data_IF_112831156068
#
_entry.id   IF_112831156068
#
_cell.length_a   1.000
_cell.length_b   1.000
_cell.length_c   1.000
_cell.angle_alpha   90.00
_cell.angle_beta   90.00
_cell.angle_gamma   90.00
#
_symmetry.space_group_name_H-M   'P 1'
#
loop_
_entity.id
_entity.type
_entity.pdbx_description
1 polymer ?
#
# COMPACT_ATOMS: atom_id res chain seq x y z
N UNK A 1 -30.53 13.04 -24.49
CA UNK A 1 -29.94 11.43 -25.13
C UNK A 1 -28.70 11.01 -25.19
N UNK A 2 -28.66 9.81 -24.16
CA UNK A 2 -27.75 9.31 -24.26
C UNK A 2 -27.12 8.45 -25.59
N UNK A 3 -26.01 8.55 -25.81
CA UNK A 3 -25.48 7.96 -27.02
C UNK A 3 -24.65 6.82 -26.58
N UNK A 4 -24.91 5.92 -26.20
CA UNK A 4 -24.51 4.35 -25.67
C UNK A 4 -23.50 4.33 -26.68
N UNK A 5 -22.21 4.17 -26.68
CA UNK A 5 -21.64 3.44 -27.64
C UNK A 5 -21.64 1.66 -26.78
N UNK A 6 -22.72 1.03 -27.70
CA UNK A 6 -22.45 -0.65 -27.55
C UNK A 6 -21.00 -1.17 -28.30
N UNK A 7 -20.44 -1.68 -27.11
CA UNK A 7 -19.59 -2.43 -27.76
C UNK A 7 -20.54 -4.35 -27.98
N UNK A 8 -20.85 -4.28 -29.31
CA UNK A 8 -21.30 -5.44 -30.39
C UNK A 8 -20.91 -6.55 -29.80
N UNK A 9 -21.15 -7.53 -29.30
CA UNK A 9 -20.20 -8.77 -29.24
C UNK A 9 -19.95 -9.27 -30.48
N UNK A 10 -18.87 -9.60 -30.97
CA UNK A 10 -18.12 -10.49 -31.84
C UNK A 10 -18.57 -11.97 -32.10
N UNK A 11 -19.89 -12.33 -33.32
CA UNK A 11 -19.96 -13.20 -33.96
C UNK A 11 -18.62 -13.81 -34.37
N UNK A 12 -18.05 -14.99 -33.82
CA UNK A 12 -16.76 -15.60 -34.35
C UNK A 12 -17.37 -16.59 -35.57
N UNK A 13 -17.24 -16.32 -36.95
CA UNK A 13 -17.78 -17.37 -37.60
C UNK A 13 -16.52 -17.57 -38.64
N UNK A 14 -15.80 -18.69 -38.92
CA UNK A 14 -14.97 -18.90 -39.91
C UNK A 14 -13.56 -18.54 -40.19
N UNK A 15 -12.68 -20.19 -39.91
CA UNK A 15 -11.24 -20.04 -40.94
C UNK A 15 -10.45 -18.73 -41.26
N UNK A 16 -9.05 -18.96 -40.59
CA UNK A 16 -8.03 -18.10 -41.35
C UNK A 16 -7.76 -17.14 -41.68
N UNK A 17 -7.52 -16.00 -41.07
CA UNK A 17 -6.50 -14.91 -41.80
C UNK A 17 -6.06 -13.90 -40.91
N UNK A 18 -4.79 -13.76 -40.04
CA UNK A 18 -3.84 -12.53 -39.84
C UNK A 18 -4.94 -11.08 -40.18
N UNK A 19 -5.98 -10.99 -38.35
CA UNK A 19 -6.79 -9.85 -38.84
C UNK A 19 -6.09 -8.90 -37.32
N UNK A 20 -4.95 -8.66 -36.82
CA UNK A 20 -4.78 -7.20 -35.84
C UNK A 20 -6.11 -6.50 -36.19
N UNK A 21 -6.70 -5.86 -34.94
CA UNK A 21 -7.55 -5.05 -34.72
C UNK A 21 -6.97 -3.75 -34.68
N UNK A 22 -7.38 -3.24 -35.73
CA UNK A 22 -6.75 -1.66 -36.56
C UNK A 22 -7.66 -0.71 -35.26
N UNK A 23 -6.38 -0.30 -34.85
CA UNK A 23 -7.32 0.77 -34.27
C UNK A 23 -7.55 1.88 -34.56
N UNK A 24 -8.55 2.33 -35.13
CA UNK A 24 -9.02 3.60 -35.40
C UNK A 24 -8.93 4.95 -34.92
N UNK A 25 -8.11 5.74 -35.06
CA UNK A 25 -7.54 7.25 -34.39
C UNK A 25 -8.47 7.83 -34.50
N UNK A 26 -9.58 7.77 -33.18
CA UNK A 26 -10.65 8.89 -32.62
C UNK A 26 -10.10 9.80 -32.44
N UNK A 27 -10.39 11.32 -33.24
CA UNK A 27 -10.19 12.72 -33.17
C UNK A 27 -9.59 12.99 -31.62
N UNK A 28 -9.17 14.03 -31.93
CA UNK A 28 -8.02 14.83 -30.52
C UNK A 28 -8.85 14.81 -29.61
N UNK A 29 -10.39 14.95 -29.84
CA UNK A 29 -11.49 15.00 -28.28
C UNK A 29 -11.58 13.79 -28.03
N UNK A 30 -11.54 12.72 -28.42
CA UNK A 30 -11.48 11.38 -27.67
C UNK A 30 -10.68 10.97 -27.35
N UNK A 31 -9.02 11.46 -27.79
CA UNK A 31 -7.79 11.19 -26.71
C UNK A 31 -8.09 12.17 -25.23
N UNK A 32 -8.18 13.33 -25.86
CA UNK A 32 -8.79 14.12 -23.99
C UNK A 32 -9.32 13.25 -23.79
N UNK A 33 -10.58 13.28 -23.83
CA UNK A 33 -11.86 12.65 -22.80
C UNK A 33 -10.93 11.41 -22.82
N UNK A 34 -10.14 10.21 -23.08
CA UNK A 34 -9.79 9.10 -22.75
C UNK A 34 -9.40 9.05 -21.44
N UNK A 35 -8.12 10.37 -21.83
CA UNK A 35 -6.99 11.02 -20.98
C UNK A 35 -7.40 11.69 -19.44
N UNK A 36 -8.84 12.49 -19.54
CA UNK A 36 -9.28 12.68 -18.69
C UNK A 36 -10.23 11.60 -18.00
N UNK A 37 -10.68 10.29 -18.54
CA UNK A 37 -11.60 9.78 -18.04
C UNK A 37 -10.62 8.48 -16.77
N UNK A 38 -9.41 8.36 -18.14
CA UNK A 38 -8.26 7.99 -16.94
C UNK A 38 -7.50 8.56 -15.85
N UNK A 39 -7.62 9.78 -15.90
CA UNK A 39 -7.10 10.70 -14.27
C UNK A 39 -8.25 10.44 -13.70
N UNK A 40 -9.56 10.39 -13.92
CA UNK A 40 -10.77 9.88 -13.21
C UNK A 40 -10.82 8.53 -12.31
N UNK A 41 -10.51 7.77 -13.09
CA UNK A 41 -9.98 6.35 -12.89
C UNK A 41 -9.15 6.16 -11.89
N UNK A 42 -8.23 6.63 -12.20
CA UNK A 42 -6.69 6.81 -11.22
C UNK A 42 -6.96 7.47 -10.01
N UNK A 43 -8.69 8.06 -9.73
CA UNK A 43 -8.81 8.40 -7.99
C UNK A 43 -9.15 7.08 -7.24
N UNK A 44 -8.26 5.86 -7.31
CA UNK A 44 -8.89 4.38 -7.05
C UNK A 44 -8.01 4.84 -5.68
N UNK A 45 -8.63 5.28 -4.40
CA UNK A 45 -7.92 5.89 -3.12
C UNK A 45 -7.07 4.73 -2.52
N UNK A 46 -6.09 4.57 -2.68
CA UNK A 46 -5.19 3.71 -2.20
C UNK A 46 -4.98 3.27 -0.79
N UNK A 47 -5.24 2.57 -0.17
CA UNK A 47 -5.83 1.73 1.04
C UNK A 47 -4.16 1.47 1.53
N UNK A 48 -3.92 2.84 2.51
CA UNK A 48 -1.98 2.26 3.20
C UNK A 48 -2.18 1.83 4.80
N UNK A 49 -1.80 1.16 5.28
CA UNK A 49 -1.70 0.29 6.84
C UNK A 49 -0.29 -0.09 7.44
N UNK A 50 0.53 0.36 7.85
CA UNK A 50 1.45 -0.54 8.42
C UNK A 50 0.91 -0.72 10.02
N UNK A 51 1.48 -1.48 10.30
CA UNK A 51 1.27 -2.91 11.56
C UNK A 51 2.66 -3.63 11.44
N UNK A 52 2.72 -3.32 13.01
CA UNK A 52 4.02 -4.27 14.27
C UNK A 52 3.56 -5.36 14.43
N UNK A 53 4.11 -6.19 14.50
CA UNK A 53 4.06 -7.49 15.30
C UNK A 53 5.01 -7.85 15.98
N UNK A 54 5.47 -8.75 16.78
CA UNK A 54 6.54 -9.26 17.48
C UNK A 54 6.86 -10.49 16.98
N UNK A 55 8.30 -10.49 16.69
CA UNK A 55 9.06 -11.54 16.11
C UNK A 55 9.51 -12.76 17.27
N UNK A 56 7.89 -13.83 17.15
CA UNK A 56 7.88 -14.29 18.52
C UNK A 56 9.07 -15.79 18.83
N UNK A 57 9.62 -15.92 17.38
CA UNK A 57 10.55 -16.96 17.57
C UNK A 57 12.13 -16.65 17.93
N UNK A 58 12.09 -15.39 18.17
CA UNK A 58 13.72 -15.00 18.79
C UNK A 58 13.02 -13.90 19.94
N UNK A 59 14.00 -14.40 21.11
CA UNK A 59 14.13 -13.61 22.40
C UNK A 59 15.74 -13.31 22.67
N UNK A 60 15.88 -11.89 22.71
CA UNK A 60 17.13 -11.48 23.07
C UNK A 60 17.42 -11.64 24.31
N UNK A 61 19.13 -11.83 24.68
CA UNK A 61 20.11 -12.19 25.82
C UNK A 61 18.78 -11.30 26.91
N UNK A 62 18.25 -10.41 27.23
CA UNK A 62 17.10 -9.72 28.35
C UNK A 62 15.98 -10.16 28.47
N UNK A 63 15.60 -11.23 27.62
CA UNK A 63 14.42 -11.71 27.42
C UNK A 63 12.89 -11.01 26.55
N UNK A 64 13.74 -10.23 25.89
CA UNK A 64 12.70 -9.32 24.68
C UNK A 64 12.55 -9.49 23.95
N UNK A 65 11.61 -9.23 23.08
CA UNK A 65 10.82 -9.53 21.85
C UNK A 65 11.30 -8.71 20.84
N UNK A 66 11.24 -8.75 19.26
CA UNK A 66 11.80 -7.78 18.91
C UNK A 66 10.41 -7.26 18.07
N UNK A 67 10.33 -5.89 17.86
CA UNK A 67 9.26 -5.55 17.13
C UNK A 67 9.33 -5.21 15.44
N UNK A 68 8.64 -5.71 14.95
CA UNK A 68 8.47 -6.09 13.65
C UNK A 68 7.68 -5.11 12.97
N UNK A 69 7.85 -4.62 11.60
CA UNK A 69 6.92 -3.59 10.68
C UNK A 69 7.18 -3.94 9.28
N UNK A 70 5.67 -3.93 9.29
CA UNK A 70 4.87 -4.59 8.26
C UNK A 70 4.22 -3.16 7.34
N UNK A 71 3.93 -2.98 6.16
CA UNK A 71 3.29 -2.46 5.60
C UNK A 71 2.30 -2.95 4.59
N UNK A 72 1.14 -1.99 4.26
CA UNK A 72 0.05 -3.08 3.26
C UNK A 72 -0.10 -1.72 2.37
N UNK A 73 -0.25 -2.08 1.14
CA UNK A 73 -0.63 -1.00 0.26
C UNK A 73 -2.11 -2.33 -0.86
N UNK A 74 -3.52 -1.99 -0.64
CA UNK A 74 -4.83 -2.30 -1.29
C UNK A 74 -4.08 -3.99 -0.11
N UNK A 75 -3.88 -4.67 -1.14
CA UNK A 75 -4.07 -6.39 -1.51
C UNK A 75 -2.64 -6.50 -1.44
N UNK A 76 -1.28 -5.92 -1.31
CA UNK A 76 -0.27 -6.05 -1.36
C UNK A 76 0.45 -5.92 0.22
N UNK A 77 1.56 -6.92 0.70
CA UNK A 77 2.12 -6.55 1.77
C UNK A 77 3.70 -6.59 1.56
N UNK A 78 4.92 -5.70 2.13
CA UNK A 78 5.83 -5.75 1.98
C UNK A 78 6.36 -5.53 3.65
N UNK A 79 7.32 -6.38 4.24
CA UNK A 79 7.72 -6.51 5.61
C UNK A 79 8.97 -5.16 5.18
N UNK A 80 9.14 -4.14 5.91
CA UNK A 80 10.56 -3.68 6.23
C UNK A 80 11.32 -3.25 7.21
N UNK A 81 11.06 -4.88 8.12
CA UNK A 81 12.03 -5.52 8.82
C UNK A 81 12.00 -5.10 10.59
N UNK A 82 13.02 -5.01 11.27
CA UNK A 82 12.91 -4.84 12.76
C UNK A 82 12.92 -3.39 12.89
N UNK A 83 12.02 -2.69 13.67
CA UNK A 83 12.30 -1.39 14.37
C UNK A 83 13.17 -1.10 15.08
N UNK A 84 13.93 -1.82 15.57
CA UNK A 84 15.25 -1.82 16.38
C UNK A 84 14.96 -1.60 17.82
N UNK A 85 13.14 -1.56 18.10
CA UNK A 85 12.55 -1.84 19.47
C UNK A 85 12.49 -3.24 20.39
N UNK A 86 12.91 -3.60 20.94
CA UNK A 86 12.51 -5.00 21.60
C UNK A 86 11.37 -4.86 22.86
N UNK A 87 10.48 -5.84 23.23
CA UNK A 87 9.64 -5.56 23.98
C UNK A 87 9.43 -6.69 24.78
N UNK A 88 8.91 -6.85 25.94
CA UNK A 88 8.32 -7.89 27.04
C UNK A 88 6.75 -8.52 25.55
N UNK A 89 7.35 -9.58 25.96
CA UNK A 89 5.91 -10.41 25.09
C UNK A 89 4.54 -10.67 26.19
N UNK A 90 4.70 -10.54 27.29
CA UNK A 90 3.86 -10.03 27.75
C UNK A 90 3.02 -8.93 27.92
N UNK A 91 3.80 -7.92 28.19
CA UNK A 91 2.94 -6.32 27.82
C UNK A 91 2.74 -6.08 26.75
N UNK A 92 3.28 -7.31 25.47
CA UNK A 92 2.16 -6.66 24.09
C UNK A 92 1.27 -7.17 24.20
N UNK A 93 0.11 -5.79 23.34
CA UNK A 93 -1.20 -6.30 22.83
C UNK A 93 -0.92 -6.50 21.04
N UNK A 94 -1.57 -8.03 20.71
CA UNK A 94 -1.22 -7.92 19.68
C UNK A 94 -2.56 -7.00 18.79
N UNK A 95 -3.63 -7.01 19.42
CA UNK A 95 -4.44 -6.39 18.27
C UNK A 95 -4.17 -5.08 18.46
N UNK A 96 -3.83 -4.43 19.58
CA UNK A 96 -3.90 -2.83 19.64
C UNK A 96 -2.60 -2.24 18.80
N UNK A 97 -1.01 -3.60 19.11
CA UNK A 97 0.18 -3.43 18.30
C UNK A 97 0.79 -2.65 19.28
N UNK A 98 0.61 -2.47 20.34
CA UNK A 98 1.09 -1.52 21.28
C UNK A 98 1.08 -2.40 22.73
N UNK A 99 2.50 -1.38 23.41
CA UNK A 99 2.80 -2.12 25.10
C UNK A 99 1.29 -1.54 25.81
N UNK A 100 0.57 -2.77 26.52
CA UNK A 100 -0.46 -2.43 27.61
C UNK A 100 0.34 -1.67 28.66
N UNK A 101 -0.74 -1.29 29.39
CA UNK A 101 -0.14 -0.30 30.87
C UNK A 101 0.28 0.73 30.93
N UNK A 102 0.32 1.68 31.75
CA UNK A 102 0.54 3.12 31.63
C UNK A 102 2.29 3.64 32.18
N UNK A 103 2.74 2.79 32.04
CA UNK A 103 4.27 2.99 32.71
C UNK A 103 5.09 3.88 31.97
N UNK A 104 6.11 4.81 32.05
CA UNK A 104 6.87 5.89 31.66
C UNK A 104 7.27 4.78 30.12
N UNK A 105 7.49 4.00 30.44
CA UNK A 105 8.50 3.12 29.21
C UNK A 105 7.77 2.46 28.22
N UNK A 106 6.55 2.19 28.50
CA UNK A 106 5.20 1.74 27.77
C UNK A 106 4.94 2.97 26.92
N UNK A 107 4.33 3.90 27.83
CA UNK A 107 4.53 5.08 27.01
C UNK A 107 5.07 5.91 25.96
N UNK A 108 6.28 5.78 26.28
CA UNK A 108 7.42 6.05 25.57
C UNK A 108 8.33 5.08 24.28
N UNK A 109 7.47 3.93 24.26
CA UNK A 109 7.99 2.88 23.42
C UNK A 109 6.63 3.15 22.44
N UNK A 110 5.31 3.07 23.17
CA UNK A 110 4.27 3.20 22.00
C UNK A 110 3.93 4.57 21.33
N UNK A 111 4.96 5.97 21.84
CA UNK A 111 4.49 6.94 21.18
C UNK A 111 6.41 7.02 19.84
N UNK A 112 7.08 6.36 20.26
CA UNK A 112 8.00 5.75 18.70
C UNK A 112 7.54 4.73 18.19
N UNK A 113 6.63 4.30 18.16
CA UNK A 113 5.43 3.70 17.36
C UNK A 113 4.72 4.22 16.60
N UNK A 114 4.00 5.18 17.18
CA UNK A 114 3.37 6.29 16.88
C UNK A 114 4.10 6.99 15.85
N UNK A 115 4.93 7.67 16.22
CA UNK A 115 6.32 8.37 15.13
C UNK A 115 6.44 7.31 14.11
N UNK A 116 6.95 6.30 13.77
CA UNK A 116 7.01 5.39 13.05
C UNK A 116 5.99 5.41 12.16
N UNK A 117 5.00 5.12 12.65
CA UNK A 117 3.62 4.80 11.62
C UNK A 117 3.21 6.83 10.97
N UNK A 118 3.34 7.50 11.65
CA UNK A 118 2.78 9.01 10.80
C UNK A 118 3.88 8.91 10.02
N UNK A 119 5.46 8.53 10.18
CA UNK A 119 6.83 8.99 9.23
C UNK A 119 6.42 7.99 8.17
N UNK A 120 5.76 6.81 8.09
CA UNK A 120 5.41 5.92 7.10
C UNK A 120 4.17 7.34 6.31
N UNK A 121 3.05 7.03 6.86
CA UNK A 121 1.70 7.67 6.45
C UNK A 121 1.91 8.92 5.58
N UNK A 122 2.79 10.24 6.22
CA UNK A 122 3.67 11.35 5.50
C UNK A 122 4.19 10.75 4.25
N UNK A 123 4.94 9.80 4.38
CA UNK A 123 5.92 9.39 2.67
C UNK A 123 4.46 8.37 1.91
N UNK A 124 3.79 7.72 2.59
CA UNK A 124 3.03 7.59 1.44
C UNK A 124 2.07 8.47 0.99
N UNK A 125 1.58 9.87 1.51
CA UNK A 125 0.85 10.69 1.16
C UNK A 125 1.92 11.47 -0.04
N UNK A 126 3.10 11.61 -0.03
CA UNK A 126 3.94 12.17 -0.87
C UNK A 126 4.10 11.54 -2.32
N UNK A 127 4.14 10.01 -1.52
CA UNK A 127 3.93 9.22 -3.01
C UNK A 127 2.82 8.60 -3.48
N UNK A 128 1.51 9.04 -3.18
CA UNK A 128 0.17 9.40 -3.37
C UNK A 128 0.43 10.29 -4.46
N UNK A 129 0.53 11.77 -3.98
CA UNK A 129 0.82 12.59 -5.20
C UNK A 129 1.66 12.22 -6.62
N UNK A 130 1.97 10.95 -6.63
CA UNK A 130 2.86 11.42 -7.94
C UNK A 130 1.98 9.82 -8.64
N UNK A 131 2.43 9.69 -9.60
CA UNK A 131 1.77 8.97 -10.63
C UNK A 131 2.39 7.50 -10.36
N UNK A 132 3.25 7.07 -9.34
CA UNK A 132 3.62 5.42 -9.68
C UNK A 132 3.89 5.22 -7.69
N UNK A 133 2.30 4.79 -7.31
CA UNK A 133 2.60 4.01 -5.81
C UNK A 133 2.92 2.99 -5.60
N UNK A 134 4.02 2.92 -4.89
CA UNK A 134 4.32 1.19 -5.05
C UNK A 134 5.01 1.15 -3.25
N UNK A 135 4.87 -0.30 -2.88
CA UNK A 135 5.32 -0.48 -1.77
C UNK A 135 6.86 -0.14 -1.81
N UNK A 136 7.78 -1.05 -2.71
CA UNK A 136 9.20 -0.35 -2.86
C UNK A 136 9.50 0.75 -2.70
N UNK A 137 8.93 1.42 -3.30
CA UNK A 137 9.01 3.12 -3.53
C UNK A 137 9.28 3.96 -2.44
N UNK A 138 7.43 3.11 -1.35
CA UNK A 138 7.53 3.73 0.05
C UNK A 138 8.72 3.14 1.12
N UNK A 139 9.41 1.73 1.00
CA UNK A 139 10.28 1.41 2.11
C UNK A 139 11.19 2.06 1.25
N UNK A 140 12.35 1.99 0.21
CA UNK A 140 13.29 2.87 -0.35
C UNK A 140 13.25 4.37 0.23
N UNK A 141 12.23 4.66 0.50
CA UNK A 141 12.04 6.79 0.72
C UNK A 141 11.87 6.79 2.57
N UNK A 142 11.69 5.50 3.32
CA UNK A 142 12.07 5.66 4.78
C UNK A 142 12.85 5.10 5.20
N UNK A 143 13.88 4.07 4.08
CA UNK A 143 15.16 3.56 4.69
C UNK A 143 16.39 4.62 3.70
N UNK A 144 15.63 5.37 3.38
CA UNK A 144 16.83 7.09 2.89
C UNK A 144 17.50 6.15 1.61
#
# INVERSE_FOLDING_TARGET
MITEVFLLPYTTSGNNVSDKPRLQMAGVRTRLLFRLQLKAVKCMKAIFRAVFYLRSNYVNKEGKTPVMLRIYLNNERLSIGSTGIAVQQSQWDREKERLKGRTTEALSTNLELDNIQSGLQTIFKKVEMTDEVSLERIKSEYLG
#
